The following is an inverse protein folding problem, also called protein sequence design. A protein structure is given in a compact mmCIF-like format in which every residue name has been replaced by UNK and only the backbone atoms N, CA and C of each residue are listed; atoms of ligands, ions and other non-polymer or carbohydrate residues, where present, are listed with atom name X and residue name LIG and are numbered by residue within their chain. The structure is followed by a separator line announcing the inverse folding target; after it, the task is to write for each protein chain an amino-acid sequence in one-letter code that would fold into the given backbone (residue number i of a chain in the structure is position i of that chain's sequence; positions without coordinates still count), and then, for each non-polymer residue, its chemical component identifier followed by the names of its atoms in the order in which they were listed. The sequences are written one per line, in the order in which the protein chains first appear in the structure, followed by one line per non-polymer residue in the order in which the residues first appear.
data_IF_279429101422
#
_entry.id   IF_279429101422
#
_cell.length_a   1.000
_cell.length_b   1.000
_cell.length_c   1.000
_cell.angle_alpha   90.00
_cell.angle_beta   90.00
_cell.angle_gamma   90.00
#
_symmetry.space_group_name_H-M   'P 1'
#
loop_
_entity.id
_entity.type
_entity.pdbx_description
1 polymer ?
#
# COMPACT_ATOMS: atom_id res chain seq x y z
N UNK A 1 5.41 12.83 17.03
CA UNK A 1 4.82 12.09 16.19
C UNK A 1 4.52 13.24 15.34
N UNK A 2 4.81 13.37 14.01
CA UNK A 2 4.03 13.66 12.72
C UNK A 2 2.30 13.23 12.74
N UNK A 3 1.76 14.42 12.88
CA UNK A 3 0.07 13.94 12.95
C UNK A 3 0.03 14.26 11.10
N UNK A 4 0.99 14.12 10.17
CA UNK A 4 1.02 14.77 8.75
C UNK A 4 1.79 13.66 7.95
N UNK A 5 2.06 12.90 8.82
CA UNK A 5 2.85 11.14 8.31
C UNK A 5 1.48 10.51 7.44
N UNK A 6 1.09 11.40 5.83
CA UNK A 6 0.26 10.39 5.44
C UNK A 6 1.35 9.28 4.45
N UNK A 7 0.79 8.15 3.79
CA UNK A 7 1.47 7.48 3.10
C UNK A 7 1.11 8.09 1.99
N UNK A 8 2.12 8.48 1.11
CA UNK A 8 1.62 9.11 -0.52
C UNK A 8 2.08 7.44 -1.77
N UNK A 9 1.78 7.64 -2.71
CA UNK A 9 2.34 6.53 -3.58
C UNK A 9 3.63 6.10 -3.84
N UNK A 10 4.27 7.15 -3.78
CA UNK A 10 5.65 7.14 -4.62
C UNK A 10 6.65 6.27 -3.25
N UNK A 11 6.03 6.48 -1.67
CA UNK A 11 6.75 5.75 -0.49
C UNK A 11 6.05 4.38 -0.95
N UNK A 12 4.53 4.07 -0.91
CA UNK A 12 4.31 3.31 -1.06
C UNK A 12 4.67 1.59 -2.12
N UNK A 13 5.09 2.45 -2.75
CA UNK A 13 5.77 1.78 -4.01
C UNK A 13 6.92 1.64 -3.41
N UNK A 14 7.44 2.03 -3.05
CA UNK A 14 9.05 1.69 -2.52
C UNK A 14 9.09 1.13 -0.97
N UNK A 15 7.81 0.63 -0.42
CA UNK A 15 7.46 -0.42 0.16
C UNK A 15 7.27 -1.68 -0.19
N UNK A 16 7.19 -2.08 -1.39
CA UNK A 16 6.44 -3.20 -1.98
C UNK A 16 8.03 -4.08 -2.00
N UNK A 17 7.57 -5.74 -1.75
CA UNK A 17 8.80 -6.47 -1.65
C UNK A 17 9.10 -6.57 -3.13
N UNK A 18 10.45 -6.81 -3.36
CA UNK A 18 11.10 -6.24 -4.25
C UNK A 18 11.41 -8.03 -4.85
N UNK A 19 10.38 -8.90 -4.24
CA UNK A 19 10.13 -10.74 -4.40
C UNK A 19 10.02 -11.03 -5.67
N UNK A 20 10.89 -10.82 -7.07
CA UNK A 20 10.14 -11.31 -8.16
C UNK A 20 9.32 -10.64 -9.12
N UNK A 21 8.45 -9.36 -8.24
CA UNK A 21 7.62 -8.67 -9.35
C UNK A 21 8.46 -7.79 -10.02
N UNK A 22 8.03 -6.89 -10.89
CA UNK A 22 9.02 -5.91 -11.54
C UNK A 22 8.07 -4.89 -10.86
N UNK A 23 9.22 -4.02 -9.77
CA UNK A 23 8.84 -3.18 -9.42
C UNK A 23 8.14 -2.06 -10.36
N UNK A 24 6.89 -1.37 -9.78
CA UNK A 24 6.29 -0.28 -10.60
C UNK A 24 7.03 0.69 -10.73
N UNK A 25 7.04 1.28 -12.04
CA UNK A 25 7.93 2.76 -12.15
C UNK A 25 6.43 4.09 -11.59
N UNK A 26 7.41 4.42 -10.42
CA UNK A 26 6.84 6.17 -10.00
C UNK A 26 6.51 6.84 -10.69
N UNK A 27 7.29 6.96 -11.69
CA UNK A 27 7.43 8.12 -13.13
C UNK A 27 6.13 7.96 -14.26
N UNK A 28 5.29 7.17 -14.35
CA UNK A 28 3.97 7.27 -15.17
C UNK A 28 3.18 7.50 -14.80
N UNK A 29 2.37 8.20 -15.63
CA UNK A 29 1.04 8.56 -14.80
C UNK A 29 0.28 7.65 -15.01
N UNK A 30 0.42 6.08 -15.59
CA UNK A 30 -0.53 5.61 -15.44
C UNK A 30 -0.37 4.53 -14.57
N UNK A 31 0.94 4.73 -13.75
CA UNK A 31 1.28 3.69 -13.03
C UNK A 31 0.24 3.92 -11.24
N UNK A 32 -0.53 5.10 -10.95
CA UNK A 32 -1.49 5.22 -9.90
C UNK A 32 -2.75 4.44 -10.21
N UNK A 33 -3.00 4.35 -11.51
CA UNK A 33 -4.38 3.76 -11.74
C UNK A 33 -4.76 2.29 -12.22
N UNK A 34 -3.05 1.88 -11.64
CA UNK A 34 -3.35 0.00 -12.24
C UNK A 34 -3.57 -0.31 -11.25
N UNK A 35 -3.70 -1.59 -10.36
CA UNK A 35 -3.47 -2.50 -9.67
C UNK A 35 -2.47 -3.27 -8.93
N UNK A 36 -1.99 -3.59 -8.12
CA UNK A 36 -0.67 -4.52 -7.56
C UNK A 36 -1.12 -5.60 -8.29
N UNK A 37 -2.24 -6.08 -8.50
CA UNK A 37 -2.31 -7.57 -9.41
C UNK A 37 -1.68 -7.48 -10.77
N UNK A 38 -1.93 -6.01 -11.39
CA UNK A 38 -1.53 -6.04 -13.07
C UNK A 38 0.28 -6.06 -12.67
N UNK A 39 0.82 -5.65 -11.94
CA UNK A 39 2.51 -5.57 -12.03
C UNK A 39 2.88 -7.26 -10.84
N UNK A 40 2.30 -7.77 -10.80
CA UNK A 40 2.81 -9.53 -10.52
C UNK A 40 2.25 -9.80 -8.81
N UNK A 41 2.00 -8.55 -8.39
CA UNK A 41 1.91 -8.77 -6.99
C UNK A 41 1.05 -10.06 -6.27
N UNK A 42 1.01 -10.45 -5.46
CA UNK A 42 0.14 -11.63 -4.74
C UNK A 42 -0.10 -11.19 -3.17
N UNK A 43 -1.07 -11.60 -2.47
CA UNK A 43 -1.33 -11.85 -1.18
C UNK A 43 -0.14 -11.87 -0.07
N UNK A 44 0.42 -12.57 -0.66
CA UNK A 44 2.14 -12.63 0.58
C UNK A 44 2.95 -11.55 0.15
N UNK A 45 2.82 -10.97 -0.72
CA UNK A 45 3.77 -9.44 -1.00
C UNK A 45 2.81 -8.43 -0.47
N UNK A 46 1.42 -8.37 -0.24
CA UNK A 46 0.59 -7.72 0.47
C UNK A 46 0.51 -7.81 1.58
N UNK A 47 0.79 -9.24 2.00
CA UNK A 47 1.13 -9.03 4.04
C UNK A 47 2.08 -8.50 4.43
N UNK A 48 3.30 -9.23 3.35
CA UNK A 48 4.27 -8.06 4.03
C UNK A 48 4.59 -6.77 3.74
N UNK A 49 3.57 -6.04 2.93
CA UNK A 49 3.63 -4.34 2.71
C UNK A 49 2.42 -3.98 3.72
N UNK A 50 1.47 -4.82 4.38
CA UNK A 50 1.12 -4.00 5.81
C UNK A 50 1.81 -4.15 6.94
N UNK A 51 2.19 -5.58 7.25
CA UNK A 51 3.39 -5.32 7.75
C UNK A 51 3.97 -4.39 8.31
N UNK A 52 4.82 -3.71 6.92
CA UNK A 52 5.99 -2.90 6.95
C UNK A 52 5.00 -1.54 7.41
N UNK A 53 3.60 -1.28 7.07
CA UNK A 53 2.65 -0.20 6.94
C UNK A 53 2.60 0.57 8.46
N UNK A 54 1.69 -1.15 9.06
CA UNK A 54 1.48 -1.22 10.10
C UNK A 54 2.86 -0.97 11.07
N UNK A 55 4.14 -1.68 10.76
CA UNK A 55 5.16 -0.84 11.85
C UNK A 55 5.40 0.23 11.99
N UNK A 56 5.32 1.15 10.42
CA UNK A 56 5.94 2.39 10.57
C UNK A 56 5.26 3.34 10.96
N UNK A 57 3.92 3.21 10.83
CA UNK A 57 2.54 3.89 10.93
C UNK A 57 2.37 3.63 12.44
N UNK A 58 2.29 2.28 13.02
CA UNK A 58 2.04 2.24 14.47
C UNK A 58 0.32 2.19 14.32
N UNK A 59 -0.16 1.23 13.78
CA UNK A 59 -1.81 1.46 13.21
C UNK A 59 -1.99 -0.08 13.08
N UNK A 60 -2.99 -0.59 12.93
CA UNK A 60 -3.59 -2.01 12.97
C UNK A 60 -4.13 -1.92 11.35
N UNK A 61 -4.31 -2.68 10.88
CA UNK A 61 -4.87 -2.49 9.41
C UNK A 61 -5.95 -3.89 8.79
N UNK A 62 -7.10 -3.74 8.56
CA UNK A 62 -7.92 -5.14 9.06
C UNK A 62 -7.49 -6.33 7.64
N UNK A 63 -7.40 -7.41 8.09
CA UNK A 63 -7.23 -8.31 7.27
C UNK A 63 -8.08 -8.51 5.91
N UNK A 64 -9.24 -8.16 5.77
CA UNK A 64 -10.12 -7.46 4.38
C UNK A 64 -9.62 -7.09 3.50
N UNK A 65 -8.93 -5.71 4.04
CA UNK A 65 -7.98 -4.60 3.88
C UNK A 65 -6.96 -5.32 2.70
N UNK A 66 -6.27 -6.73 2.91
CA UNK A 66 -5.48 -6.73 2.03
C UNK A 66 -5.83 -7.80 1.06
N UNK A 67 -7.25 -8.50 0.73
CA UNK A 67 -7.57 -8.50 -0.73
C UNK A 67 -7.86 -7.45 -1.33
N UNK A 68 -8.27 -6.37 -0.73
CA UNK A 68 -9.26 -5.11 -1.53
C UNK A 68 -7.60 -4.25 -2.13
N UNK A 69 -6.74 -4.48 -1.43
CA UNK A 69 -5.58 -3.58 -1.81
C UNK A 69 -4.87 -4.13 -3.44
N UNK A 70 -5.49 -5.50 -3.82
CA UNK A 70 -4.82 -5.90 -4.83
C UNK A 70 -5.59 -5.71 -5.63
N UNK A 71 -6.72 -5.45 -5.97
CA UNK A 71 -7.99 -5.39 -6.81
C UNK A 71 -7.89 -3.85 -7.19
N UNK A 72 -7.73 -2.96 -6.54
CA UNK A 72 -7.64 -1.35 -6.32
C UNK A 72 -6.59 -0.71 -7.10
N UNK A 73 -6.60 0.15 -7.83
CA UNK A 73 -5.57 1.34 -8.26
C UNK A 73 -4.74 1.56 -6.96
N UNK A 74 -3.21 1.80 -7.45
CA UNK A 74 -2.24 2.17 -6.78
C UNK A 74 -2.48 3.70 -5.55
N UNK A 75 -3.47 4.56 -6.29
CA UNK A 75 -3.97 5.76 -5.53
C UNK A 75 -5.05 5.24 -4.43
N UNK A 76 -5.71 4.65 -5.14
CA UNK A 76 -7.09 4.23 -4.32
C UNK A 76 -7.05 3.36 -2.87
N UNK A 77 -5.59 2.03 -3.43
CA UNK A 77 -5.31 1.65 -2.26
C UNK A 77 -4.16 2.57 -1.35
N UNK A 78 -3.68 3.59 -1.88
CA UNK A 78 -3.06 4.92 -0.92
C UNK A 78 -3.98 5.80 -0.29
N UNK A 79 -4.54 5.94 -0.45
CA UNK A 79 -6.51 6.50 0.13
C UNK A 79 -7.12 5.45 1.06
N UNK A 80 -7.04 4.50 1.17
CA UNK A 80 -7.78 3.73 1.86
C UNK A 80 -6.68 3.51 3.18
N UNK A 81 -5.68 2.92 2.88
CA UNK A 81 -4.44 2.76 3.97
C UNK A 81 -4.51 4.71 4.50
N UNK A 82 -4.41 5.68 3.77
CA UNK A 82 -4.44 7.01 4.90
C UNK A 82 -6.00 7.04 5.57
N UNK A 83 -6.85 6.00 5.06
CA UNK A 83 -8.06 6.52 6.30
C UNK A 83 -7.94 5.80 7.48
N UNK A 84 -7.37 4.39 7.04
CA UNK A 84 -6.98 3.66 8.54
C UNK A 84 -5.58 4.35 9.41
N UNK A 85 -4.95 5.03 8.80
CA UNK A 85 -3.66 6.14 9.13
C UNK A 85 -3.81 6.96 10.24
N UNK A 86 -4.86 7.79 9.47
CA UNK A 86 -5.95 8.83 10.43
C UNK A 86 -6.96 8.67 11.42
N UNK A 87 -7.40 7.56 11.34
CA UNK A 87 -8.07 6.97 11.69
C UNK A 87 -7.83 5.47 12.54
N UNK A 88 -6.87 5.64 13.75
CA UNK A 88 -6.30 4.65 14.20
C UNK A 88 -7.48 3.98 14.95
N UNK A 89 -7.38 2.12 14.85
CA UNK A 89 -8.84 1.51 15.53
C UNK A 89 -8.26 1.86 16.81
N UNK A 90 -8.91 2.41 17.74
CA UNK A 90 -9.04 2.07 19.09
C UNK A 90 -8.83 1.41 19.83
#
# INVERSE_FOLDING_TARGET
MDPDARLNEKDLIAMLPLDGAPAPSADSATTGDRSLADFGYDSIAMADLMSQIELRYKVKLPDPLLGELLHVSITRATDMINQHIAAPAR
#
